data_IF_992537331782
#
_entry.id   IF_992537331782
#
_cell.length_a   1.000
_cell.length_b   1.000
_cell.length_c   1.000
_cell.angle_alpha   90.00
_cell.angle_beta   90.00
_cell.angle_gamma   90.00
#
_symmetry.space_group_name_H-M   'P 1'
#
loop_
_entity.id
_entity.type
_entity.pdbx_description
1 polymer ?
#
# COMPACT_ATOMS: atom_id res chain seq x y z
N UNK A 1 -17.05 7.28 35.76
CA UNK A 1 -17.01 7.65 34.48
C UNK A 1 -16.58 7.67 33.27
N UNK A 2 -16.20 9.58 33.63
CA UNK A 2 -15.02 10.47 32.77
C UNK A 2 -13.57 9.81 32.61
N UNK A 3 -13.15 9.25 34.12
CA UNK A 3 -11.75 8.60 33.40
C UNK A 3 -11.81 7.24 32.66
N UNK A 4 -12.64 6.56 32.56
CA UNK A 4 -12.65 5.24 31.92
C UNK A 4 -13.13 5.81 30.49
N UNK A 5 -13.98 6.73 30.09
CA UNK A 5 -14.56 7.06 28.54
C UNK A 5 -12.73 7.90 28.31
N UNK A 6 -11.78 8.37 28.96
CA UNK A 6 -10.88 8.77 28.55
C UNK A 6 -9.40 7.77 28.15
N UNK A 7 -9.84 6.91 28.90
CA UNK A 7 -9.05 5.89 29.14
C UNK A 7 -9.43 5.17 27.02
N UNK A 8 -10.68 4.66 26.93
CA UNK A 8 -11.29 4.20 26.17
C UNK A 8 -10.77 5.28 24.83
N UNK A 9 -11.13 6.59 24.91
CA UNK A 9 -10.86 6.94 23.56
C UNK A 9 -9.56 6.94 23.55
N UNK A 10 -8.17 6.79 24.25
CA UNK A 10 -6.63 6.54 24.15
C UNK A 10 -6.35 5.69 23.34
N UNK A 11 -6.98 4.68 23.96
CA UNK A 11 -6.80 3.31 22.84
C UNK A 11 -7.28 3.15 21.86
N UNK A 12 -8.74 4.13 21.31
CA UNK A 12 -8.92 3.67 19.62
C UNK A 12 -8.05 4.77 19.40
N UNK A 13 -7.42 5.64 19.54
CA UNK A 13 -6.94 6.58 18.98
C UNK A 13 -5.48 6.18 18.81
N UNK A 14 -4.80 5.10 19.89
CA UNK A 14 -3.49 4.27 19.79
C UNK A 14 -3.56 3.09 18.64
N UNK A 15 -5.02 2.41 18.61
CA UNK A 15 -5.66 1.75 17.65
C UNK A 15 -5.33 2.44 16.11
N UNK A 16 -5.74 3.11 16.14
CA UNK A 16 -5.93 3.66 14.55
C UNK A 16 -4.53 4.47 14.17
N UNK A 17 -3.79 4.95 14.98
CA UNK A 17 -2.44 5.35 14.69
C UNK A 17 -1.51 3.86 14.06
N UNK A 18 -1.62 2.79 14.91
CA UNK A 18 -0.97 1.68 15.00
C UNK A 18 -1.47 1.33 13.10
N UNK A 19 -2.44 1.22 13.35
CA UNK A 19 -2.99 0.38 11.33
C UNK A 19 -2.36 1.89 10.64
N UNK A 20 -2.54 3.18 11.03
CA UNK A 20 -1.84 4.01 10.01
C UNK A 20 -0.60 3.83 9.81
N UNK A 21 0.35 3.71 10.84
CA UNK A 21 1.25 3.06 10.69
C UNK A 21 1.94 1.89 10.06
N UNK A 22 1.08 1.11 10.24
CA UNK A 22 0.98 -0.42 9.48
C UNK A 22 1.06 -0.27 8.14
N UNK A 23 0.26 -0.05 7.80
CA UNK A 23 -0.22 0.44 6.00
C UNK A 23 0.72 1.16 6.00
N UNK A 24 1.08 2.49 6.18
CA UNK A 24 2.00 3.07 5.53
C UNK A 24 3.55 2.23 5.10
N UNK A 25 4.32 1.42 6.71
CA UNK A 25 5.30 0.80 6.36
C UNK A 25 5.06 -0.38 5.40
N UNK A 26 4.18 -1.12 4.86
CA UNK A 26 3.44 -1.95 4.05
C UNK A 26 4.10 -1.13 3.01
N UNK A 27 3.24 -0.07 2.52
CA UNK A 27 3.33 0.48 1.43
C UNK A 27 4.76 1.04 0.75
N UNK A 28 5.65 1.53 1.52
CA UNK A 28 6.63 1.73 1.62
C UNK A 28 7.75 0.64 1.19
N UNK A 29 7.35 -0.13 1.79
CA UNK A 29 8.06 -2.22 1.95
C UNK A 29 8.00 -1.97 0.13
N UNK A 30 6.26 -1.97 -0.27
CA UNK A 30 6.08 -2.58 -1.62
C UNK A 30 6.72 -2.06 -2.67
N UNK A 31 6.66 -0.88 -2.86
CA UNK A 31 7.47 0.67 -3.22
C UNK A 31 8.90 0.12 -3.84
N UNK A 32 9.57 0.16 -2.89
CA UNK A 32 10.93 -0.20 -2.50
C UNK A 32 11.19 -1.88 -3.57
N UNK A 33 10.18 -2.80 -3.18
CA UNK A 33 10.75 -3.98 -3.97
C UNK A 33 10.20 -4.06 -4.99
N UNK A 34 9.07 -3.14 -5.52
CA UNK A 34 8.78 -2.49 -6.96
C UNK A 34 9.69 -2.39 -7.95
N UNK A 35 10.23 -1.46 -7.16
CA UNK A 35 11.29 -0.58 -7.99
C UNK A 35 12.86 -1.47 -8.15
N UNK A 36 12.99 -2.35 -7.36
CA UNK A 36 14.03 -3.48 -7.22
C UNK A 36 13.73 -4.57 -8.14
N UNK A 37 12.48 -4.90 -7.80
CA UNK A 37 12.27 -6.37 -9.07
C UNK A 37 12.27 -5.88 -10.29
N UNK A 38 11.57 -4.65 -10.55
CA UNK A 38 11.40 -4.43 -11.98
C UNK A 38 11.80 -2.89 -12.78
N UNK A 39 13.24 -3.23 -12.87
CA UNK A 39 13.86 -1.74 -13.41
C UNK A 39 13.44 -1.10 -14.28
N UNK A 40 12.24 -2.01 -15.52
CA UNK A 40 11.77 -0.94 -16.15
C UNK A 40 11.14 0.17 -15.89
N UNK A 41 10.46 0.11 -14.60
CA UNK A 41 9.69 1.19 -14.04
C UNK A 41 10.48 2.36 -13.37
N UNK A 42 10.24 3.86 -14.45
CA UNK A 42 11.01 4.84 -14.06
C UNK A 42 10.34 5.63 -13.29
N UNK A 43 9.25 5.54 -12.80
CA UNK A 43 8.68 6.21 -11.51
C UNK A 43 6.97 5.51 -11.19
N UNK A 44 7.13 5.62 -10.03
CA UNK A 44 5.92 5.07 -8.72
C UNK A 44 5.10 6.48 -9.12
N UNK A 45 3.67 6.49 -9.81
CA UNK A 45 3.32 7.75 -9.38
C UNK A 45 2.22 7.59 -8.62
N UNK A 46 1.30 6.17 -7.87
CA UNK A 46 0.88 6.46 -6.87
C UNK A 46 0.55 4.95 -6.73
N UNK A 47 0.61 4.59 -5.30
CA UNK A 47 0.15 3.06 -5.06
C UNK A 47 -1.34 3.11 -4.11
N UNK A 48 -1.98 2.07 -4.51
CA UNK A 48 -3.10 1.76 -3.60
C UNK A 48 -3.07 0.52 -3.16
N UNK A 49 -3.54 0.33 -1.99
CA UNK A 49 -3.77 -1.06 -1.58
C UNK A 49 -5.19 -1.54 -2.23
N UNK A 50 -5.52 -3.00 -2.97
CA UNK A 50 -6.96 -3.45 -2.77
C UNK A 50 -6.80 -4.32 -1.90
N UNK A 51 -7.71 -3.87 -0.85
CA UNK A 51 -8.02 -5.07 -0.18
C UNK A 51 -9.49 -5.40 0.03
N UNK A 52 -9.97 -6.24 -0.18
CA UNK A 52 -11.39 -6.48 0.35
C UNK A 52 -11.58 -6.78 1.69
N UNK A 53 -12.75 -6.67 2.37
CA UNK A 53 -12.99 -6.59 3.84
C UNK A 53 -12.77 -7.88 4.22
N UNK A 54 -11.20 -8.05 4.93
CA UNK A 54 -10.87 -9.67 5.25
C UNK A 54 -9.88 -10.33 4.33
N UNK A 55 -9.64 -9.37 3.03
CA UNK A 55 -8.48 -9.82 2.85
C UNK A 55 -7.35 -8.81 2.66
N UNK A 56 -6.63 -8.96 3.94
CA UNK A 56 -5.42 -8.30 4.44
C UNK A 56 -4.34 -8.68 3.33
N UNK A 57 -3.74 -7.11 2.38
CA UNK A 57 -2.83 -6.47 1.68
C UNK A 57 -2.30 -7.71 1.16
N UNK A 58 -3.33 -8.69 0.25
CA UNK A 58 -2.31 -9.60 -1.22
C UNK A 58 -1.82 -8.87 -1.78
N UNK A 59 -2.38 -7.68 -2.49
CA UNK A 59 -2.29 -7.36 -3.95
C UNK A 59 -2.64 -5.59 -3.87
N UNK A 60 -1.50 -4.85 -4.68
CA UNK A 60 -1.38 -3.54 -4.11
C UNK A 60 -1.45 -3.02 -6.10
N UNK A 61 -2.51 -2.31 -6.08
CA UNK A 61 -2.35 -1.36 -7.73
C UNK A 61 -1.62 -0.33 -7.62
N UNK A 62 -0.65 -0.44 -8.94
CA UNK A 62 0.20 0.94 -8.26
C UNK A 62 0.29 1.37 -10.15
N UNK A 63 0.19 2.92 -10.13
CA UNK A 63 0.19 3.63 -11.32
C UNK A 63 1.35 3.49 -11.76
N UNK A 64 2.62 3.20 -12.69
CA UNK A 64 3.97 3.89 -13.20
C UNK A 64 3.91 3.79 -14.36
N UNK A 65 4.87 4.81 -14.44
CA UNK A 65 5.66 5.37 -15.48
C UNK A 65 6.92 4.20 -16.45
N UNK A 66 6.63 3.83 -17.28
CA UNK A 66 8.05 2.98 -18.32
C UNK A 66 7.55 3.89 -19.53
N UNK A 67 9.12 4.10 -19.91
CA UNK A 67 8.79 5.13 -21.01
C UNK A 67 7.99 6.25 -21.20
N UNK A 68 7.61 7.14 -20.37
CA UNK A 68 6.64 7.92 -20.75
C UNK A 68 5.30 7.58 -21.07
N UNK A 69 5.12 6.36 -20.64
CA UNK A 69 3.70 6.52 -20.60
C UNK A 69 3.29 5.31 -19.73
N UNK A 70 2.14 5.35 -19.39
CA UNK A 70 1.54 5.27 -17.59
C UNK A 70 0.69 4.30 -17.88
N UNK A 71 0.91 3.13 -16.80
CA UNK A 71 0.58 1.58 -16.76
C UNK A 71 0.01 1.40 -15.66
N UNK A 72 -0.97 0.67 -15.05
CA UNK A 72 -2.02 0.29 -14.20
C UNK A 72 -1.30 -1.05 -13.74
N UNK A 73 -0.22 -1.13 -12.86
CA UNK A 73 0.30 -2.79 -12.46
C UNK A 73 -0.57 -2.90 -11.21
N UNK A 74 -0.87 -4.40 -10.82
CA UNK A 74 -0.80 -5.22 -9.92
C UNK A 74 0.25 -6.19 -9.67
N UNK A 75 0.87 -5.86 -8.36
CA UNK A 75 1.28 -6.71 -7.70
C UNK A 75 1.52 -7.10 -6.31
N UNK A 76 2.39 -7.85 -5.82
CA UNK A 76 2.29 -8.80 -4.85
C UNK A 76 2.87 -7.64 -3.60
N UNK A 77 3.12 -8.50 -1.91
CA UNK A 77 4.02 -8.03 -1.52
C UNK A 77 5.37 -7.84 -2.09
N UNK A 78 5.89 -9.01 -2.74
CA UNK A 78 7.21 -8.68 -2.34
C UNK A 78 7.81 -8.41 -4.05
N UNK A 79 6.89 -7.62 -4.73
CA UNK A 79 7.06 -6.51 -5.55
C UNK A 79 6.82 -7.18 -7.16
N UNK A 80 6.30 -8.58 -7.48
CA UNK A 80 6.37 -9.15 -8.76
C UNK A 80 4.82 -8.51 -9.05
N UNK A 81 5.07 -8.51 -10.50
CA UNK A 81 3.70 -7.83 -11.19
C UNK A 81 3.02 -9.20 -11.90
N UNK A 82 1.75 -9.26 -11.40
CA UNK A 82 1.08 -10.28 -11.69
C UNK A 82 0.07 -9.61 -13.09
N UNK A 83 -0.33 -8.39 -13.27
CA UNK A 83 -1.21 -7.75 -13.85
C UNK A 83 -0.50 -6.32 -14.88
N UNK A 84 -0.70 -6.11 -15.79
CA UNK A 84 -0.53 -4.21 -16.52
C UNK A 84 -1.66 -4.30 -17.30
N UNK A 85 -2.11 -3.07 -17.30
CA UNK A 85 -3.28 -2.31 -17.90
C UNK A 85 -2.59 -0.91 -18.21
N UNK A 86 -2.69 -1.04 -20.12
CA UNK A 86 -2.19 0.63 -20.33
C UNK A 86 -3.33 1.45 -20.02
N UNK A 87 -3.01 2.60 -19.56
CA UNK A 87 -3.99 4.04 -19.20
C UNK A 87 -4.08 4.69 -19.91
#
# INVERSE_FOLDING_TARGET
MRKTFLRLAMIVIAIFIAVHLFTYINISRVEANVTRVNPQIDEIISINSISDWGEWFQYYTLVVKIKDEQYRIRVNESGEVEGIEKL
#
